data_IF_723552220324
#
_entry.id   IF_723552220324
#
_cell.length_a   1.000
_cell.length_b   1.000
_cell.length_c   1.000
_cell.angle_alpha   90.00
_cell.angle_beta   90.00
_cell.angle_gamma   90.00
#
_symmetry.space_group_name_H-M   'P 1'
#
loop_
_entity.id
_entity.type
_entity.pdbx_description
1 polymer ?
#
# COMPACT_ATOMS: atom_id res chain seq x y z
N UNK A 1 46.87 -2.33 -26.78
CA UNK A 1 47.69 -3.70 -25.97
C UNK A 1 46.73 -4.39 -24.81
N UNK A 2 45.86 -4.77 -25.22
CA UNK A 2 44.73 -5.08 -23.62
C UNK A 2 45.21 -6.67 -22.86
N UNK A 3 45.30 -5.91 -21.55
CA UNK A 3 45.79 -7.22 -20.52
C UNK A 3 44.52 -7.45 -20.32
N UNK A 4 44.29 -8.75 -20.60
CA UNK A 4 43.58 -9.60 -20.47
C UNK A 4 43.87 -10.18 -18.72
N UNK A 5 43.38 -9.95 -17.72
CA UNK A 5 43.49 -10.78 -16.71
C UNK A 5 42.93 -12.37 -16.43
N UNK A 6 43.23 -13.09 -16.94
CA UNK A 6 42.97 -14.52 -16.93
C UNK A 6 42.38 -14.22 -15.04
N UNK A 7 41.11 -14.71 -14.75
CA UNK A 7 40.98 -15.69 -13.22
C UNK A 7 41.73 -16.76 -13.33
N UNK A 8 42.94 -16.22 -12.71
CA UNK A 8 43.48 -17.89 -11.86
C UNK A 8 42.44 -18.42 -10.54
N UNK A 9 42.12 -19.21 -10.70
CA UNK A 9 41.00 -20.33 -9.61
C UNK A 9 42.20 -21.35 -9.30
N UNK A 10 43.28 -20.52 -8.06
CA UNK A 10 43.93 -21.56 -7.21
C UNK A 10 43.01 -22.20 -6.09
N UNK A 11 42.88 -23.46 -6.42
CA UNK A 11 42.54 -24.58 -5.56
C UNK A 11 43.57 -24.71 -4.38
N UNK A 12 43.46 -24.58 -3.69
CA UNK A 12 44.02 -24.48 -2.61
C UNK A 12 44.09 -26.00 -1.92
N UNK A 13 45.41 -26.70 -1.29
CA UNK A 13 45.18 -27.93 -0.78
C UNK A 13 44.35 -28.62 0.20
N UNK A 14 43.79 -27.85 0.48
CA UNK A 14 42.15 -28.47 1.28
C UNK A 14 40.66 -28.33 0.57
N UNK A 15 40.66 -28.49 -0.50
CA UNK A 15 39.56 -28.37 -1.04
C UNK A 15 38.61 -27.58 -1.28
N UNK A 16 38.65 -26.22 -0.10
CA UNK A 16 37.86 -25.35 -0.08
C UNK A 16 38.04 -24.38 -1.49
N UNK A 17 36.73 -24.68 -1.70
CA UNK A 17 36.16 -23.45 -2.95
C UNK A 17 36.37 -21.77 -2.57
N UNK A 18 37.08 -21.01 -2.59
CA UNK A 18 37.48 -19.93 -2.42
C UNK A 18 36.43 -19.11 -3.23
N UNK A 19 34.80 -18.49 -2.46
CA UNK A 19 34.38 -17.99 -2.95
C UNK A 19 35.00 -16.48 -3.53
N UNK A 20 34.27 -15.86 -4.35
CA UNK A 20 35.64 -14.63 -4.86
C UNK A 20 34.51 -13.42 -3.51
N UNK A 21 35.61 -12.99 -2.89
CA UNK A 21 34.49 -11.77 -2.08
C UNK A 21 34.04 -11.08 -2.34
N UNK A 22 34.10 -10.42 -3.47
CA UNK A 22 33.23 -9.97 -4.37
C UNK A 22 31.63 -10.07 -4.60
N UNK A 23 31.65 -11.42 -5.11
CA UNK A 23 30.81 -11.92 -5.18
C UNK A 23 29.66 -12.17 -3.65
N UNK A 24 30.71 -12.93 -3.01
CA UNK A 24 29.92 -13.31 -1.91
C UNK A 24 29.09 -11.75 -1.16
N UNK A 25 29.78 -10.97 -1.12
CA UNK A 25 29.45 -8.87 -0.65
C UNK A 25 28.16 -8.92 -1.66
N UNK A 26 28.72 -9.21 -3.04
CA UNK A 26 27.20 -8.31 -3.73
C UNK A 26 25.96 -9.24 -3.31
N UNK A 27 25.70 -11.15 -2.89
CA UNK A 27 25.01 -11.53 -2.71
C UNK A 27 24.30 -11.27 -1.43
N UNK A 28 24.95 -11.70 -0.33
CA UNK A 28 24.83 -10.91 1.16
C UNK A 28 24.05 -8.98 0.99
N UNK A 29 24.62 -8.42 -0.12
CA UNK A 29 23.87 -7.50 0.08
C UNK A 29 22.62 -7.59 -0.49
N UNK A 30 22.38 -8.13 -1.70
CA UNK A 30 21.08 -8.43 -2.08
C UNK A 30 20.29 -9.27 -1.10
N UNK A 31 20.63 -9.84 -0.69
CA UNK A 31 20.08 -10.59 0.35
C UNK A 31 19.33 -10.15 1.61
N UNK A 32 20.20 -8.84 1.96
CA UNK A 32 19.90 -7.54 3.19
C UNK A 32 19.08 -6.92 2.84
N UNK A 33 19.06 -6.31 0.92
CA UNK A 33 17.85 -5.44 0.56
C UNK A 33 16.71 -6.15 0.36
N UNK A 34 16.73 -7.68 -0.06
CA UNK A 34 15.19 -8.67 0.29
C UNK A 34 14.75 -8.50 1.44
N UNK A 35 15.56 -8.85 2.32
CA UNK A 35 15.15 -8.77 3.81
C UNK A 35 14.17 -7.24 4.13
N UNK A 36 15.21 -6.23 3.71
CA UNK A 36 14.37 -5.27 4.23
C UNK A 36 13.29 -4.64 3.04
N UNK A 37 12.65 -5.65 2.12
CA UNK A 37 11.83 -5.07 1.31
C UNK A 37 10.79 -6.25 2.35
N UNK A 38 10.69 -7.14 2.36
CA UNK A 38 9.89 -8.09 2.57
C UNK A 38 9.92 -8.51 4.66
N UNK A 39 10.61 -8.44 5.24
CA UNK A 39 10.26 -8.17 6.74
C UNK A 39 9.43 -7.41 7.19
N UNK A 40 9.03 -6.09 6.49
CA UNK A 40 7.58 -5.20 6.97
C UNK A 40 6.66 -6.10 6.48
N UNK A 41 6.19 -6.97 5.51
CA UNK A 41 5.58 -7.74 5.01
C UNK A 41 5.00 -8.62 6.23
N UNK A 42 5.50 -9.62 6.54
CA UNK A 42 6.09 -10.56 7.55
C UNK A 42 5.86 -10.15 8.48
N UNK A 43 6.30 -9.00 9.12
CA UNK A 43 5.62 -8.26 10.61
C UNK A 43 4.03 -8.05 10.15
N UNK A 44 3.75 -7.33 8.86
CA UNK A 44 2.34 -7.45 9.11
C UNK A 44 1.10 -8.37 8.89
N UNK A 45 1.93 -9.48 7.68
CA UNK A 45 0.96 -10.53 8.28
C UNK A 45 1.25 -11.46 9.26
N UNK A 46 2.01 -11.68 10.26
CA UNK A 46 2.28 -11.86 11.34
C UNK A 46 1.71 -11.19 12.31
N UNK A 47 1.45 -10.28 12.70
CA UNK A 47 0.64 -9.32 13.04
C UNK A 47 -1.04 -9.57 12.74
N UNK A 48 -1.46 -10.06 11.91
CA UNK A 48 -3.13 -10.47 11.09
C UNK A 48 -3.15 -11.68 11.67
N UNK A 49 -2.49 -12.76 11.43
CA UNK A 49 -2.55 -14.05 12.49
C UNK A 49 -2.31 -13.68 13.74
N UNK A 50 -1.65 -13.19 14.14
CA UNK A 50 -1.62 -13.36 15.70
C UNK A 50 -3.13 -12.86 16.44
N UNK A 51 -3.69 -11.44 15.84
CA UNK A 51 -4.78 -11.20 16.20
C UNK A 51 -6.05 -12.08 16.13
N UNK A 52 -5.93 -12.69 14.89
CA UNK A 52 -6.66 -13.85 14.21
C UNK A 52 -6.89 -14.76 15.29
N UNK A 53 -6.06 -15.74 15.42
CA UNK A 53 -5.47 -16.25 16.64
C UNK A 53 -6.34 -16.24 17.90
N UNK A 54 -5.36 -15.20 18.48
CA UNK A 54 -6.42 -14.82 20.00
C UNK A 54 -7.59 -14.86 20.03
N UNK A 55 -8.52 -14.38 18.73
CA UNK A 55 -9.90 -13.97 18.71
C UNK A 55 -10.27 -15.58 18.53
N UNK A 56 -9.67 -16.55 17.71
CA UNK A 56 -9.96 -17.84 17.49
C UNK A 56 -9.99 -18.44 19.29
N UNK A 57 -8.89 -18.04 19.67
CA UNK A 57 -8.54 -18.75 21.08
C UNK A 57 -9.88 -18.79 22.27
N UNK A 58 -10.11 -16.96 22.30
CA UNK A 58 -10.89 -16.44 22.95
C UNK A 58 -12.38 -17.03 22.83
N UNK A 59 -12.31 -17.30 20.94
CA UNK A 59 -13.80 -18.22 21.07
C UNK A 59 -14.03 -19.29 21.52
N UNK A 60 -13.37 -19.82 21.48
CA UNK A 60 -12.89 -21.33 22.11
C UNK A 60 -13.35 -21.32 23.44
N UNK A 61 -12.79 -20.58 24.42
CA UNK A 61 -13.12 -20.18 25.63
C UNK A 61 -14.41 -20.16 25.96
N UNK A 62 -15.27 -18.90 25.44
CA UNK A 62 -16.33 -18.06 25.78
C UNK A 62 -17.70 -18.76 25.01
N UNK A 63 -16.86 -20.03 24.25
CA UNK A 63 -18.07 -20.50 22.93
C UNK A 63 -19.58 -19.79 22.81
N UNK A 64 -20.63 -20.38 23.31
CA UNK A 64 -21.93 -20.09 23.21
C UNK A 64 -22.47 -18.79 23.47
N UNK A 65 -21.53 -18.20 24.55
CA UNK A 65 -21.86 -17.25 25.07
C UNK A 65 -21.65 -15.83 23.93
N UNK A 66 -21.38 -15.89 22.89
CA UNK A 66 -20.70 -14.91 22.00
C UNK A 66 -21.88 -14.97 20.40
N UNK A 67 -23.19 -15.04 21.19
CA UNK A 67 -24.48 -14.61 19.92
C UNK A 67 -23.70 -13.76 19.83
N UNK A 68 -23.70 -12.43 20.12
CA UNK A 68 -23.27 -11.49 19.67
C UNK A 68 -22.69 -10.77 18.45
N UNK A 69 -20.89 -11.86 18.70
CA UNK A 69 -20.43 -11.79 17.57
C UNK A 69 -21.03 -12.54 16.34
N UNK A 70 -22.12 -13.17 16.23
CA UNK A 70 -22.29 -13.96 15.13
C UNK A 70 -23.09 -12.87 14.16
N UNK A 71 -23.76 -12.12 15.19
CA UNK A 71 -24.86 -11.31 14.57
C UNK A 71 -24.72 -9.73 14.22
N UNK A 72 -22.95 -9.64 14.60
CA UNK A 72 -22.20 -8.74 14.22
C UNK A 72 -20.72 -8.93 13.92
N UNK A 73 -20.60 -10.46 12.73
CA UNK A 73 -20.10 -11.27 12.28
C UNK A 73 -18.69 -10.15 11.36
N UNK A 74 -19.54 -8.92 10.64
CA UNK A 74 -18.77 -7.82 9.74
C UNK A 74 -18.44 -7.07 10.18
N UNK A 75 -18.54 -6.68 11.41
CA UNK A 75 -17.96 -5.69 12.38
C UNK A 75 -17.08 -6.33 13.11
N UNK A 76 -17.04 -7.18 13.41
CA UNK A 76 -16.19 -8.12 14.09
C UNK A 76 -14.79 -8.37 13.27
N UNK A 77 -14.74 -8.94 12.01
CA UNK A 77 -13.71 -8.60 11.13
C UNK A 77 -13.15 -7.44 10.70
N UNK A 78 -13.40 -6.29 10.40
CA UNK A 78 -13.61 -5.47 10.38
C UNK A 78 -12.65 -4.73 11.36
N UNK A 79 -13.34 -4.56 12.76
CA UNK A 79 -12.05 -4.36 14.18
C UNK A 79 -11.13 -5.29 14.40
N UNK A 80 -10.85 -6.61 14.32
CA UNK A 80 -9.96 -7.91 14.05
C UNK A 80 -8.59 -7.38 13.08
N UNK A 81 -9.34 -6.44 11.83
CA UNK A 81 -8.38 -6.76 10.77
C UNK A 81 -7.97 -4.98 10.84
N UNK A 82 -8.82 -4.04 11.29
CA UNK A 82 -8.15 -2.70 11.89
C UNK A 82 -6.90 -2.59 12.72
N UNK A 83 -7.33 -3.80 13.87
CA UNK A 83 -6.32 -3.47 14.95
C UNK A 83 -5.16 -4.56 14.85
N UNK A 84 -5.09 -5.58 13.77
CA UNK A 84 -4.04 -5.63 13.63
C UNK A 84 -3.03 -5.05 12.98
N UNK A 85 -4.00 -4.13 11.69
CA UNK A 85 -2.70 -3.00 10.85
C UNK A 85 -2.57 -2.50 11.85
N UNK A 86 -3.20 -1.34 12.67
CA UNK A 86 -2.21 -0.77 13.39
C UNK A 86 -1.40 -1.34 14.72
N UNK A 87 -1.66 -2.10 14.94
CA UNK A 87 -0.72 -3.25 15.62
C UNK A 87 0.76 -3.47 14.46
N UNK A 88 0.22 -3.84 14.12
CA UNK A 88 2.08 -4.22 12.69
C UNK A 88 2.34 -2.69 12.40
N UNK A 89 1.77 -1.49 11.92
CA UNK A 89 2.23 -0.67 12.28
C UNK A 89 3.27 0.41 13.64
N UNK A 90 2.21 0.48 14.61
CA UNK A 90 3.04 0.02 15.84
C UNK A 90 4.53 -0.13 15.72
N UNK A 91 3.88 -1.61 15.17
CA UNK A 91 5.57 -2.48 15.54
C UNK A 91 6.65 -1.95 14.75
N UNK A 92 6.52 -1.76 13.43
CA UNK A 92 6.99 -0.99 12.61
C UNK A 92 7.89 0.17 12.99
N UNK A 93 6.66 0.77 13.16
CA UNK A 93 7.28 2.18 14.04
C UNK A 93 8.19 2.05 15.08
N UNK A 94 8.17 1.27 16.38
CA UNK A 94 9.42 0.82 17.33
C UNK A 94 10.77 0.10 17.04
N UNK A 95 10.06 -0.56 15.79
CA UNK A 95 11.69 -1.73 15.19
C UNK A 95 12.37 -0.02 14.47
N UNK A 96 11.77 0.82 13.32
CA UNK A 96 12.73 1.41 12.47
C UNK A 96 12.89 2.75 13.51
N UNK A 97 11.77 3.02 14.04
CA UNK A 97 11.64 4.23 14.39
C UNK A 97 13.14 4.60 15.15
N UNK A 98 14.17 3.72 15.62
CA UNK A 98 15.35 3.16 16.56
C UNK A 98 16.50 3.28 15.59
N UNK A 99 16.28 3.39 14.05
CA UNK A 99 17.08 4.03 13.29
C UNK A 99 17.67 5.47 12.85
N UNK A 100 16.60 6.00 13.64
CA UNK A 100 16.58 7.41 13.28
C UNK A 100 15.94 8.16 11.52
N UNK A 101 15.58 7.16 11.08
CA UNK A 101 15.07 7.18 9.17
C UNK A 101 13.95 7.76 9.40
N UNK A 102 13.16 7.63 9.94
CA UNK A 102 11.60 8.27 9.88
C UNK A 102 11.15 9.70 10.73
N UNK A 103 11.61 9.71 12.17
CA UNK A 103 11.17 10.95 12.42
C UNK A 103 11.35 12.30 11.63
N UNK A 104 11.92 12.31 10.59
CA UNK A 104 11.47 13.99 9.27
C UNK A 104 10.56 14.30 8.58
N UNK A 105 10.08 12.88 8.24
CA UNK A 105 9.09 12.78 7.36
C UNK A 105 7.77 12.67 7.90
N UNK A 106 7.73 11.63 8.93
CA UNK A 106 6.21 11.67 9.69
C UNK A 106 5.87 12.60 10.41
N UNK A 107 6.93 13.66 11.03
CA UNK A 107 6.61 14.61 11.97
C UNK A 107 7.02 16.08 10.48
N UNK A 108 7.33 15.81 9.34
CA UNK A 108 6.78 17.14 8.27
C UNK A 108 5.38 17.36 8.41
N UNK A 109 5.09 18.72 8.53
CA UNK A 109 3.99 19.41 8.70
C UNK A 109 3.45 19.23 6.40
N UNK A 110 2.42 18.66 6.29
CA UNK A 110 1.55 18.43 5.42
C UNK A 110 1.25 19.71 4.72
N UNK A 111 2.01 20.85 4.19
CA UNK A 111 1.30 22.21 3.77
C UNK A 111 -0.29 22.07 3.65
N UNK A 112 -1.26 23.24 4.02
CA UNK A 112 -2.52 23.04 3.59
C UNK A 112 -2.74 23.17 2.36
N UNK A 113 -2.18 23.46 1.17
CA UNK A 113 -1.90 23.86 0.04
C UNK A 113 -1.60 22.13 -0.92
N UNK A 114 -1.01 21.32 -0.12
CA UNK A 114 -0.69 19.77 -0.76
C UNK A 114 -2.67 18.86 -0.38
N UNK A 115 -3.03 19.37 0.16
CA UNK A 115 -4.96 19.23 0.79
C UNK A 115 -5.26 18.63 -0.58
N UNK A 116 -5.69 19.65 -1.75
CA UNK A 116 -6.18 19.64 -2.79
C UNK A 116 -5.88 18.37 -3.67
N UNK A 117 -4.17 18.95 -3.97
CA UNK A 117 -3.50 18.20 -4.82
C UNK A 117 -3.79 16.85 -4.24
N UNK A 118 -3.62 16.47 -3.20
CA UNK A 118 -3.33 15.08 -2.62
C UNK A 118 -4.81 14.44 -2.57
N UNK A 119 -6.36 14.88 -2.22
CA UNK A 119 -7.42 14.47 -2.19
C UNK A 119 -7.83 14.19 -3.87
N UNK A 120 -7.73 15.45 -4.90
CA UNK A 120 -7.89 15.45 -6.25
C UNK A 120 -7.20 14.00 -6.48
N UNK A 121 -5.89 13.60 -6.80
CA UNK A 121 -4.95 12.43 -7.13
C UNK A 121 -5.98 11.33 -7.02
N UNK A 122 -5.93 11.43 -5.66
CA UNK A 122 -6.84 10.19 -5.25
C UNK A 122 -8.10 9.88 -5.57
N UNK A 123 -9.02 10.49 -5.87
CA UNK A 123 -10.45 10.33 -6.25
C UNK A 123 -10.22 10.73 -7.98
N UNK A 124 -9.07 11.23 -8.50
CA UNK A 124 -9.01 11.31 -10.13
C UNK A 124 -8.50 9.40 -10.54
N UNK A 125 -7.59 9.18 -9.73
CA UNK A 125 -6.95 7.80 -10.10
C UNK A 125 -8.18 6.57 -9.76
N UNK A 126 -8.79 6.64 -8.52
CA UNK A 126 -10.11 5.77 -8.43
C UNK A 126 -11.11 6.04 -9.32
N UNK A 127 -11.41 7.26 -9.88
CA UNK A 127 -12.62 7.03 -11.02
C UNK A 127 -11.86 6.37 -11.76
N UNK A 128 -10.84 6.99 -12.51
CA UNK A 128 -10.24 6.54 -13.98
C UNK A 128 -9.83 4.96 -13.42
N UNK A 129 -9.51 4.76 -12.85
CA UNK A 129 -8.90 3.19 -12.69
C UNK A 129 -10.19 2.43 -12.59
N UNK A 130 -10.76 2.59 -12.05
CA UNK A 130 -12.41 1.63 -11.92
C UNK A 130 -13.17 1.41 -13.64
N UNK A 131 -13.18 3.08 -13.93
CA UNK A 131 -13.86 2.85 -15.68
C UNK A 131 -12.74 2.22 -16.43
N UNK A 132 -11.54 2.36 -16.19
CA UNK A 132 -10.62 1.47 -16.56
C UNK A 132 -10.61 -0.03 -17.04
N UNK A 133 -10.95 -0.39 -15.89
CA UNK A 133 -10.85 -1.90 -15.41
C UNK A 133 -12.39 -2.53 -15.79
N UNK A 134 -13.72 -1.83 -15.46
CA UNK A 134 -15.06 -1.93 -16.41
C UNK A 134 -14.71 -1.98 -17.80
N UNK A 135 -14.13 -0.86 -18.11
CA UNK A 135 -14.25 -1.29 -19.80
C UNK A 135 -13.24 -1.87 -20.88
N UNK A 136 -12.26 -2.59 -19.87
CA UNK A 136 -11.41 -4.20 -20.32
C UNK A 136 -12.10 -5.21 -19.67
N UNK A 137 -13.12 -4.94 -18.94
CA UNK A 137 -13.93 -6.15 -18.61
C UNK A 137 -13.31 -6.87 -17.60
N UNK A 138 -12.63 -6.38 -17.04
CA UNK A 138 -11.62 -6.87 -15.78
C UNK A 138 -12.33 -7.02 -14.25
N UNK A 139 -13.13 -6.14 -14.35
CA UNK A 139 -14.27 -6.37 -12.87
C UNK A 139 -14.72 -6.95 -11.95
N UNK A 140 -15.11 -8.18 -13.28
CA UNK A 140 -15.62 -9.43 -13.05
C UNK A 140 -14.57 -11.06 -12.81
N UNK A 141 -13.26 -10.42 -13.26
CA UNK A 141 -12.40 -11.57 -12.73
C UNK A 141 -12.31 -12.13 -11.27
N UNK A 142 -13.14 -11.72 -10.12
CA UNK A 142 -12.22 -11.90 -8.92
C UNK A 142 -13.64 -11.47 -7.92
N UNK A 143 -14.75 -11.53 -7.97
CA UNK A 143 -15.81 -10.91 -7.42
C UNK A 143 -14.76 -10.26 -6.13
N UNK A 144 -15.78 -8.99 -5.61
CA UNK A 144 -15.27 -8.57 -4.86
C UNK A 144 -15.78 -8.99 -3.20
N UNK A 145 -14.57 -9.15 -2.62
CA UNK A 145 -14.75 -9.80 -1.53
C UNK A 145 -15.18 -8.73 -0.19
N UNK A 146 -14.65 -7.98 -0.39
CA UNK A 146 -14.99 -7.19 0.79
C UNK A 146 -16.21 -6.13 0.54
N UNK A 147 -17.36 -6.30 -0.38
CA UNK A 147 -18.18 -5.73 -0.72
C UNK A 147 -19.49 -6.32 0.68
N UNK A 148 -19.35 -7.40 0.63
CA UNK A 148 -20.23 -7.44 1.89
C UNK A 148 -19.95 -7.06 3.33
N UNK A 149 -18.56 -6.58 3.80
CA UNK A 149 -18.15 -5.92 4.90
C UNK A 149 -18.52 -4.90 4.79
N UNK A 150 -18.66 -3.96 3.69
CA UNK A 150 -18.93 -2.85 3.57
C UNK A 150 -20.34 -2.15 3.66
N UNK A 151 -21.11 -3.39 3.27
CA UNK A 151 -22.32 -3.39 2.82
C UNK A 151 -23.38 -3.39 4.42
N UNK A 152 -22.99 -4.47 4.97
CA UNK A 152 -23.48 -5.05 6.56
C UNK A 152 -22.80 -4.72 7.44
N UNK A 153 -21.46 -3.96 7.13
CA UNK A 153 -20.93 -3.66 8.36
C UNK A 153 -21.73 -2.24 9.47
N UNK A 154 -21.29 -1.94 10.56
CA UNK A 154 -21.98 -0.91 10.76
C UNK A 154 -20.92 0.50 10.21
N UNK A 155 -21.50 1.46 9.90
CA UNK A 155 -21.09 2.56 9.00
C UNK A 155 -19.34 3.03 9.86
N UNK A 156 -19.54 3.30 11.06
CA UNK A 156 -18.72 4.11 12.12
C UNK A 156 -17.86 3.35 12.25
N UNK A 157 -17.87 1.69 12.35
CA UNK A 157 -16.97 0.50 12.07
C UNK A 157 -16.25 0.20 10.43
N UNK A 158 -17.09 0.25 9.63
CA UNK A 158 -16.53 0.30 8.39
C UNK A 158 -15.85 1.89 8.09
N UNK A 159 -15.86 2.92 8.66
CA UNK A 159 -15.21 4.10 8.36
C UNK A 159 -14.24 4.19 9.14
N UNK A 160 -13.96 3.56 10.48
CA UNK A 160 -12.65 3.75 10.97
C UNK A 160 -11.82 2.79 10.80
N UNK A 161 -12.23 1.28 10.35
CA UNK A 161 -11.19 0.16 9.81
C UNK A 161 -10.69 0.36 8.58
N UNK A 162 -11.96 0.75 7.77
CA UNK A 162 -11.21 1.09 5.87
C UNK A 162 -10.57 2.04 5.93
N UNK A 163 -11.47 3.68 6.16
CA UNK A 163 -11.09 4.33 6.02
C UNK A 163 -9.75 5.37 6.28
N UNK A 164 -9.84 4.54 7.98
CA UNK A 164 -8.62 5.22 8.67
C UNK A 164 -7.69 4.53 9.11
N UNK A 165 -7.74 3.25 9.49
CA UNK A 165 -6.73 2.15 10.27
C UNK A 165 -6.24 1.42 9.00
N UNK A 166 -6.57 1.25 8.33
CA UNK A 166 -6.11 0.44 6.90
C UNK A 166 -5.03 1.47 6.29
N UNK A 167 -5.71 2.61 5.59
CA UNK A 167 -4.69 3.61 4.99
C UNK A 167 -3.72 4.04 6.53
N UNK A 168 -3.58 4.06 7.81
CA UNK A 168 -2.74 4.71 8.18
C UNK A 168 -1.50 3.12 8.23
N UNK A 169 -2.08 2.32 8.71
CA UNK A 169 -1.01 0.86 8.65
C UNK A 169 -0.29 0.81 7.12
N UNK A 170 -1.25 0.81 6.20
CA UNK A 170 -0.71 0.13 4.85
C UNK A 170 0.46 1.19 4.44
N UNK A 171 -0.26 2.95 4.38
CA UNK A 171 0.84 3.55 4.23
C UNK A 171 2.60 3.42 4.92
N UNK A 172 1.96 3.45 6.28
CA UNK A 172 3.19 2.79 7.45
C UNK A 172 3.90 1.53 6.23
N UNK A 173 3.41 0.63 5.95
CA UNK A 173 4.25 -0.32 5.51
C UNK A 173 5.17 -0.09 4.35
N UNK A 174 4.20 0.51 3.41
CA UNK A 174 4.46 0.33 1.65
C UNK A 174 5.38 2.12 1.52
N UNK A 175 4.82 2.40 2.37
CA UNK A 175 5.49 4.17 1.59
C UNK A 175 6.60 4.55 2.72
N UNK A 176 6.09 4.50 4.08
CA UNK A 176 7.48 4.97 4.83
C UNK A 176 7.87 3.70 4.93
N UNK A 177 7.93 2.45 5.36
CA UNK A 177 9.16 1.58 5.44
C UNK A 177 9.66 0.90 3.92
N UNK A 178 8.95 0.37 3.46
CA UNK A 178 9.61 -0.64 1.97
C UNK A 178 9.71 0.58 1.08
N UNK A 179 9.08 1.82 0.21
CA UNK A 179 9.54 2.76 -1.05
C UNK A 179 10.72 3.25 0.37
N UNK A 180 10.87 3.37 1.20
CA UNK A 180 12.16 4.46 1.64
C UNK A 180 13.45 3.93 1.50
N UNK A 181 13.20 2.98 1.96
CA UNK A 181 14.61 1.50 2.24
C UNK A 181 14.72 1.46 0.44
N UNK A 182 14.03 0.78 0.00
CA UNK A 182 14.06 0.78 -1.65
C UNK A 182 15.03 2.62 -2.20
N UNK A 183 14.02 3.92 -2.15
CA UNK A 183 14.66 4.59 -2.26
C UNK A 183 15.54 4.93 -2.03
N UNK A 184 16.48 4.44 -0.92
CA UNK A 184 17.93 4.66 -0.42
C UNK A 184 18.82 3.96 -1.42
N UNK A 185 18.09 2.55 -1.69
CA UNK A 185 19.40 1.59 -2.72
C UNK A 185 19.30 1.67 -3.72
N UNK A 186 17.97 1.93 -4.64
CA UNK A 186 17.57 1.56 -5.48
C UNK A 186 16.93 2.55 -6.92
N UNK A 187 16.77 4.29 -6.51
CA UNK A 187 16.46 5.00 -6.95
C UNK A 187 14.98 5.43 -6.76
N UNK A 188 14.47 6.46 -7.14
CA UNK A 188 13.19 6.47 -7.50
C UNK A 188 12.22 5.42 -8.24
N UNK A 189 12.71 5.03 -9.09
CA UNK A 189 11.52 4.11 -10.15
C UNK A 189 11.45 2.85 -9.85
N UNK A 190 12.79 2.30 -9.40
CA UNK A 190 12.08 1.10 -8.79
C UNK A 190 11.98 1.34 -7.67
N UNK A 191 11.95 1.96 -6.57
CA UNK A 191 11.03 2.07 -5.26
C UNK A 191 9.08 1.73 -5.40
N UNK A 192 9.09 3.18 -6.08
CA UNK A 192 7.78 3.14 -6.54
C UNK A 192 7.33 2.14 -7.18
N UNK A 193 7.70 1.42 -8.18
CA UNK A 193 7.48 0.02 -8.99
C UNK A 193 7.34 -0.81 -7.98
N UNK A 194 8.21 -1.09 -7.36
CA UNK A 194 8.25 -2.53 -6.00
C UNK A 194 7.49 -1.73 -4.99
N UNK A 195 7.04 -0.71 -4.40
CA UNK A 195 6.17 -0.48 -3.45
C UNK A 195 4.77 -0.83 -3.54
N UNK A 196 4.53 -0.48 -5.06
CA UNK A 196 3.46 -0.24 -5.51
C UNK A 196 2.81 -1.65 -6.28
N UNK A 197 3.85 -2.40 -6.67
CA UNK A 197 3.54 -4.09 -6.87
C UNK A 197 3.75 -5.04 -5.82
N UNK A 198 4.31 -4.87 -4.58
CA UNK A 198 4.32 -5.25 -3.17
C UNK A 198 2.60 -5.07 -2.96
N UNK A 199 2.32 -3.81 -2.70
CA UNK A 199 0.83 -2.98 -2.30
C UNK A 199 -0.19 -3.62 -3.38
N UNK A 200 -0.22 -4.18 -4.33
CA UNK A 200 -0.98 -4.87 -5.46
C UNK A 200 -0.71 -6.36 -5.08
N UNK A 201 -0.25 -6.67 -4.70
CA UNK A 201 -0.36 -8.14 -4.42
C UNK A 201 -0.92 -8.06 -2.99
N UNK A 202 -0.58 -7.57 -1.94
CA UNK A 202 -0.99 -7.85 -0.65
C UNK A 202 -2.76 -7.58 -1.43
N UNK A 203 -3.50 -6.84 -2.12
CA UNK A 203 -4.98 -7.04 -2.22
C UNK A 203 -5.60 -8.83 -2.68
N UNK A 204 -4.45 -9.40 -2.93
CA UNK A 204 -5.02 -10.83 -3.13
C UNK A 204 -5.35 -11.33 -4.04
N UNK A 205 -6.55 -10.34 -4.87
CA UNK A 205 -7.26 -10.77 -6.32
C UNK A 205 -6.88 -10.14 -7.07
N UNK A 206 -6.88 -10.11 -8.59
CA UNK A 206 -6.50 -9.56 -10.12
C UNK A 206 -7.21 -8.61 -10.27
N UNK A 207 -8.28 -8.34 -10.06
CA UNK A 207 -8.88 -6.54 -10.20
C UNK A 207 -8.50 -5.41 -9.34
N UNK A 208 -8.60 -5.88 -7.98
CA UNK A 208 -8.06 -4.91 -7.06
C UNK A 208 -6.62 -4.60 -6.96
N UNK A 209 -5.92 -5.61 -7.20
CA UNK A 209 -4.32 -5.42 -7.74
C UNK A 209 -3.70 -4.71 -8.75
N UNK A 210 -4.57 -4.97 -9.64
CA UNK A 210 -4.33 -3.64 -10.74
C UNK A 210 -4.77 -2.37 -9.98
N UNK A 211 -6.08 -1.88 -9.90
CA UNK A 211 -6.48 -1.25 -8.90
C UNK A 211 -5.45 -0.48 -7.80
N UNK A 212 -4.84 -1.06 -6.90
CA UNK A 212 -4.07 -0.88 -5.78
C UNK A 212 -2.64 -0.57 -6.51
N UNK A 213 -1.92 -1.04 -7.99
CA UNK A 213 -1.12 -0.97 -8.44
C UNK A 213 -0.80 0.66 -8.75
N UNK A 214 -2.24 1.04 -9.49
CA UNK A 214 -2.46 2.45 -9.97
C UNK A 214 -2.65 3.64 -8.76
N UNK A 215 -3.56 3.11 -7.76
CA UNK A 215 -3.70 3.99 -6.89
C UNK A 215 -1.66 3.84 -6.33
N UNK A 216 -1.29 3.06 -5.48
CA UNK A 216 0.08 2.57 -5.27
C UNK A 216 0.89 3.54 -5.87
N UNK A 217 1.22 3.42 -7.36
CA UNK A 217 2.04 4.41 -7.79
C UNK A 217 1.79 6.02 -8.02
N UNK A 218 0.25 6.45 -7.91
CA UNK A 218 0.36 8.21 -7.20
C UNK A 218 0.49 8.09 -5.82
N UNK A 219 0.56 7.22 -4.68
CA UNK A 219 0.74 7.37 -3.59
C UNK A 219 2.22 7.67 -3.64
N UNK A 220 2.87 6.66 -3.99
CA UNK A 220 4.19 6.91 -4.21
C UNK A 220 4.94 8.47 -4.77
N UNK A 221 4.25 8.03 -5.98
CA UNK A 221 4.43 10.07 -6.31
C UNK A 221 3.97 11.07 -5.32
N UNK A 222 3.32 10.93 -4.46
CA UNK A 222 2.78 12.18 -3.58
C UNK A 222 3.59 11.99 -2.12
N UNK A 223 4.20 10.97 -1.83
CA UNK A 223 5.23 10.77 -1.17
C UNK A 223 6.65 11.49 -1.07
N UNK A 224 7.52 11.27 -2.41
CA UNK A 224 8.48 11.74 -3.13
C UNK A 224 8.05 12.97 -2.95
N UNK A 225 7.37 13.60 -3.81
CA UNK A 225 6.62 15.27 -4.14
C UNK A 225 6.47 15.94 -2.26
N UNK A 226 5.76 15.67 -1.70
CA UNK A 226 5.69 16.23 -0.37
C UNK A 226 7.07 15.68 1.00
N UNK A 227 7.50 14.75 0.19
CA UNK A 227 8.53 14.21 1.62
C UNK A 227 7.75 14.59 3.17
N UNK A 228 6.44 13.51 2.87
CA UNK A 228 5.93 13.95 3.71
C UNK A 228 4.59 13.04 3.67
N UNK A 229 4.89 12.03 5.18
CA UNK A 229 3.64 10.76 5.19
C UNK A 229 2.04 10.66 5.38
N UNK A 230 2.14 11.73 5.61
CA UNK A 230 0.47 12.64 5.76
C UNK A 230 0.28 12.72 4.18
N UNK A 231 0.93 12.69 3.15
CA UNK A 231 0.50 13.08 1.73
C UNK A 231 -0.11 11.97 1.41
N UNK A 232 0.75 10.39 1.44
CA UNK A 232 -0.34 9.57 0.87
C UNK A 232 -0.94 9.20 1.44
N UNK A 233 -1.24 8.96 2.86
CA UNK A 233 -1.98 8.61 3.98
C UNK A 233 -3.38 9.57 3.43
N UNK A 234 -3.75 10.72 3.64
CA UNK A 234 -4.48 11.64 3.04
C UNK A 234 -5.33 11.36 1.93
N UNK A 235 -4.27 11.04 0.48
CA UNK A 235 -4.77 10.68 -0.57
C UNK A 235 -5.42 8.92 -0.38
N UNK A 236 -5.06 8.19 0.49
CA UNK A 236 -5.59 6.85 0.25
C UNK A 236 -6.73 6.58 1.28
N UNK A 237 -6.44 7.89 2.34
CA UNK A 237 -8.25 7.51 2.86
C UNK A 237 -9.26 7.90 2.65
N UNK A 238 -8.76 9.11 1.27
CA UNK A 238 -9.89 9.40 0.15
C UNK A 238 -10.21 9.10 -0.70
N UNK A 239 -9.79 8.24 -0.84
CA UNK A 239 -9.34 7.13 -2.29
C UNK A 239 -10.55 5.78 -1.47
N UNK A 240 -10.21 5.22 -0.46
CA UNK A 240 -11.27 4.80 0.45
C UNK A 240 -12.71 5.06 0.86
N UNK A 241 -12.91 6.38 1.35
CA UNK A 241 -14.21 6.81 1.71
C UNK A 241 -14.64 7.05 0.30
N UNK A 242 -14.25 7.48 -0.74
CA UNK A 242 -14.98 7.43 -2.33
C UNK A 242 -15.30 5.86 -2.41
N UNK A 243 -14.87 4.74 -2.16
CA UNK A 243 -15.38 3.50 -2.53
C UNK A 243 -16.18 3.42 -1.67
N UNK A 244 -16.34 3.59 -0.57
CA UNK A 244 -17.47 3.00 0.38
C UNK A 244 -18.64 4.15 0.37
N UNK A 245 -18.68 5.48 0.30
CA UNK A 245 -19.15 5.92 -0.01
C UNK A 245 -20.28 5.69 -1.67
N UNK A 246 -19.67 5.65 -2.93
CA UNK A 246 -19.93 4.36 -3.92
C UNK A 246 -20.82 3.73 -3.74
N UNK A 247 -20.05 2.41 -3.08
CA UNK A 247 -20.73 1.50 -2.21
C UNK A 247 -21.98 1.20 -1.80
N UNK A 248 -22.29 2.04 -1.06
CA UNK A 248 -23.45 2.46 0.53
C UNK A 248 -24.36 3.52 -1.05
N UNK A 249 -23.83 4.13 -1.75
CA UNK A 249 -24.80 5.22 -2.90
C UNK A 249 -25.58 3.99 -3.59
N UNK A 250 -24.70 2.54 -3.63
CA UNK A 250 -25.45 1.55 -4.95
C UNK A 250 -25.00 2.08 -6.54
N UNK A 251 -24.20 2.85 -6.66
CA UNK A 251 -23.44 3.27 -7.60
C UNK A 251 -22.77 1.98 -8.82
N UNK A 252 -22.61 0.76 -8.41
CA UNK A 252 -22.40 0.41 -9.65
C UNK A 252 -23.21 0.33 -10.38
N UNK A 253 -24.37 0.99 -10.31
CA UNK A 253 -25.19 0.25 -11.67
C UNK A 253 -25.15 2.02 -12.58
N UNK A 254 -24.12 3.37 -11.88
CA UNK A 254 -23.81 4.65 -12.46
C UNK A 254 -22.34 3.98 -13.38
N UNK A 255 -21.44 2.66 -13.13
CA UNK A 255 -20.48 2.78 -13.84
C UNK A 255 -21.17 1.51 -14.71
N UNK A 256 -21.93 0.84 -14.43
CA UNK A 256 -22.97 -0.05 -15.68
C UNK A 256 -23.67 0.79 -16.80
N UNK A 257 -23.72 1.65 -16.88
CA UNK A 257 -23.80 3.36 -17.77
C UNK A 257 -23.39 3.06 -18.95
N UNK A 258 -23.59 2.18 -20.46
CA UNK A 258 -22.67 2.27 -21.24
C UNK A 258 -21.14 2.71 -21.24
N UNK A 259 -20.67 2.23 -22.64
CA UNK A 259 -19.44 2.90 -22.65
C UNK A 259 -18.56 4.22 -22.55
N UNK A 260 -19.75 4.93 -23.53
CA UNK A 260 -19.62 6.32 -23.73
C UNK A 260 -19.56 7.22 -22.13
N UNK A 261 -20.71 6.69 -21.41
CA UNK A 261 -20.38 7.68 -19.79
C UNK A 261 -18.74 6.87 -19.18
N UNK A 262 -18.64 5.74 -19.42
CA UNK A 262 -17.58 5.22 -18.47
C UNK A 262 -15.94 5.90 -19.06
N UNK A 263 -15.91 6.57 -20.21
CA UNK A 263 -15.33 6.70 -20.95
C UNK A 263 -15.27 8.43 -20.56
N UNK A 264 -16.30 9.00 -20.78
CA UNK A 264 -16.33 10.34 -20.84
C UNK A 264 -15.87 10.46 -19.05
N UNK A 265 -16.31 9.91 -18.08
CA UNK A 265 -15.82 9.82 -16.32
C UNK A 265 -14.57 9.47 -16.30
N UNK A 266 -13.70 8.30 -17.07
CA UNK A 266 -12.61 8.38 -16.93
C UNK A 266 -11.23 9.20 -17.42
N UNK A 267 -11.73 9.75 -18.81
CA UNK A 267 -10.85 11.59 -19.34
C UNK A 267 -11.19 12.23 -18.26
N UNK A 268 -12.30 12.48 -17.75
CA UNK A 268 -12.79 13.71 -16.69
C UNK A 268 -11.82 13.79 -15.40
N UNK A 269 -11.87 12.46 -14.74
CA UNK A 269 -11.25 11.75 -13.79
C UNK A 269 -9.52 12.14 -13.98
N UNK A 270 -8.98 11.58 -15.36
CA UNK A 270 -7.72 11.22 -15.77
C UNK A 270 -7.17 13.09 -15.57
N UNK A 271 -7.74 14.15 -16.14
CA UNK A 271 -7.87 15.08 -16.78
C UNK A 271 -7.47 15.81 -14.86
N UNK A 272 -8.44 15.34 -14.48
CA UNK A 272 -7.98 15.92 -12.61
C UNK A 272 -6.98 15.61 -11.86
N UNK A 273 -6.66 13.91 -12.43
CA UNK A 273 -5.56 13.15 -12.13
C UNK A 273 -4.06 14.19 -12.30
N UNK A 274 -3.86 14.03 -13.63
CA UNK A 274 -2.59 15.04 -14.13
C UNK A 274 -3.13 16.38 -13.80
N UNK A 275 -4.01 16.83 -13.33
CA UNK A 275 -3.74 18.97 -12.84
C UNK A 275 -3.33 18.50 -11.52
N UNK A 276 -3.74 17.50 -10.73
CA UNK A 276 -3.25 17.28 -9.35
C UNK A 276 -1.76 16.75 -8.94
N UNK A 277 -1.70 15.76 -9.91
CA UNK A 277 -0.10 15.17 -9.72
C UNK A 277 0.50 16.70 -10.69
N UNK A 278 0.14 17.25 -11.23
CA UNK A 278 1.34 18.80 -11.73
C UNK A 278 1.15 19.69 -10.90
N UNK A 279 0.05 19.88 -10.16
CA UNK A 279 0.43 20.85 -8.68
C UNK A 279 1.34 20.17 -8.05
N UNK A 280 1.28 18.81 -7.35
CA UNK A 280 1.77 17.69 -6.20
C UNK A 280 3.54 18.29 -7.12
N UNK A 281 3.69 18.24 -7.81
CA UNK A 281 5.20 18.08 -8.56
C UNK A 281 5.63 19.61 -8.62
N UNK A 282 4.93 20.81 -8.64
CA UNK A 282 5.37 22.56 -8.68
C UNK A 282 5.45 22.40 -7.28
N UNK A 283 4.49 21.95 -6.42
CA UNK A 283 4.94 22.05 -4.93
C UNK A 283 6.04 21.29 -4.43
N UNK A 284 6.48 20.42 -4.83
CA UNK A 284 7.60 19.43 -4.44
C UNK A 284 9.06 19.97 -5.12
N UNK A 285 9.11 20.71 -5.95
CA UNK A 285 9.77 21.37 -6.80
C UNK A 285 9.92 22.74 -5.10
N UNK A 286 8.95 23.57 -4.47
CA UNK A 286 9.10 24.55 -4.00
C UNK A 286 9.92 24.22 -2.53
N UNK A 287 9.25 23.26 -2.00
CA UNK A 287 9.80 22.21 -1.56
C UNK A 287 11.23 21.61 -0.94
N UNK A 288 11.67 21.63 -1.71
CA UNK A 288 13.44 21.02 -2.21
C UNK A 288 13.95 22.69 -2.69
N UNK A 289 13.86 23.64 -2.72
CA UNK A 289 14.45 24.95 -2.85
C UNK A 289 14.55 25.50 -1.67
#
# INVERSE_FOLDING_TARGET
MAAEKKSKKEVGKTGAIWYDNHVMKRILNYVRILWQVLSPLFIFLGASVAVECAFAILWMILGSRMDFVLDHREDVILALSGTAALWAAWILWKIDGREGIWYGEIRRRLPRRAILPCVGAALGVSVAGNCLLSLLGLTDLGGNSAAPLLERGTPLVVLLSTCVAAPLAEEMVFRVVIYRRLRREAGLGMAAAVSSLLFALYHGNLPQGIYALLVGAVLAFLMESYQAALAPVLAHMAANLLSVLLTWAGTGDILAAGVARRAAAAALAGAVLLFSLRQAANDGKRIRS
#
